data_IF_661944131894
#
_entry.id   IF_661944131894
#
_cell.length_a   1.000
_cell.length_b   1.000
_cell.length_c   1.000
_cell.angle_alpha   90.00
_cell.angle_beta   90.00
_cell.angle_gamma   90.00
#
_symmetry.space_group_name_H-M   'P 1'
#
loop_
_entity.id
_entity.type
_entity.pdbx_description
1 polymer ?
#
# COMPACT_ATOMS: atom_id res chain seq x y z
N UNK A 1 13.81 6.66 15.99
CA UNK A 1 12.65 7.09 14.93
C UNK A 1 11.86 5.25 15.01
N UNK A 2 10.35 5.66 15.54
CA UNK A 2 9.39 4.62 15.30
C UNK A 2 8.18 4.78 14.65
N UNK A 3 7.50 3.49 14.20
CA UNK A 3 5.98 3.79 13.63
C UNK A 3 5.13 3.37 14.38
N UNK A 4 4.99 3.78 15.32
CA UNK A 4 4.22 3.52 16.79
C UNK A 4 4.77 4.68 17.42
N UNK A 5 3.82 4.96 18.29
CA UNK A 5 4.01 5.55 20.01
C UNK A 5 4.46 4.74 20.58
N UNK A 6 6.26 5.60 21.39
CA UNK A 6 7.11 4.83 22.11
C UNK A 6 6.93 5.68 23.43
N UNK A 7 7.08 4.72 25.02
CA UNK A 7 7.50 5.24 25.69
C UNK A 7 8.89 5.17 26.20
N UNK A 8 9.46 4.54 25.80
CA UNK A 8 11.00 4.19 25.56
C UNK A 8 11.74 3.86 24.25
N UNK A 9 12.68 4.62 24.90
CA UNK A 9 13.64 4.82 23.62
C UNK A 9 14.25 3.92 22.93
N UNK A 10 14.01 3.63 21.70
CA UNK A 10 14.70 2.31 21.14
C UNK A 10 16.28 1.81 20.81
N UNK A 11 16.92 3.23 21.18
CA UNK A 11 18.64 2.99 21.46
C UNK A 11 18.57 2.83 22.93
N UNK A 12 18.24 2.99 23.62
CA UNK A 12 18.58 2.74 25.08
C UNK A 12 18.11 2.55 25.99
N UNK A 13 17.08 1.96 26.03
CA UNK A 13 15.57 2.30 26.67
C UNK A 13 15.23 2.67 28.03
N UNK A 14 15.67 3.84 28.17
CA UNK A 14 15.35 5.06 28.72
C UNK A 14 13.87 5.36 28.56
N UNK A 15 13.62 5.77 29.71
CA UNK A 15 11.89 6.60 29.17
C UNK A 15 11.89 7.76 29.00
N UNK A 16 11.02 7.89 27.67
CA UNK A 16 10.69 8.94 27.05
C UNK A 16 9.83 10.10 27.72
N UNK A 17 10.39 11.88 27.65
CA UNK A 17 10.17 12.89 28.25
C UNK A 17 9.08 13.75 27.02
N UNK A 18 8.40 13.81 27.48
CA UNK A 18 7.46 14.65 26.42
C UNK A 18 8.08 16.13 26.15
N UNK A 19 8.31 16.70 25.44
CA UNK A 19 9.05 18.04 25.10
C UNK A 19 8.37 18.38 24.10
N UNK A 20 8.41 20.17 24.06
CA UNK A 20 7.96 21.07 23.11
C UNK A 20 8.78 21.45 22.15
N UNK A 21 8.55 21.45 20.76
CA UNK A 21 9.85 20.99 19.73
C UNK A 21 8.88 21.48 18.51
N UNK A 22 9.34 22.85 17.76
CA UNK A 22 8.64 22.77 16.70
C UNK A 22 6.60 23.04 16.80
N UNK A 23 6.71 23.98 17.76
CA UNK A 23 4.94 24.27 18.55
C UNK A 23 4.55 22.74 18.31
N UNK A 24 4.89 21.10 18.58
CA UNK A 24 4.52 20.18 18.57
C UNK A 24 4.89 19.44 19.65
N UNK A 25 4.14 18.68 20.06
CA UNK A 25 4.64 17.86 21.57
C UNK A 25 5.17 16.38 20.79
N UNK A 26 6.54 16.15 21.43
CA UNK A 26 7.44 15.37 21.02
C UNK A 26 7.96 14.57 21.71
N UNK A 27 8.27 13.20 21.75
CA UNK A 27 8.88 12.23 22.88
C UNK A 27 10.73 12.60 22.40
N UNK A 28 10.98 12.77 23.78
CA UNK A 28 12.43 12.69 23.41
C UNK A 28 12.96 12.23 24.45
N UNK A 29 14.52 11.26 24.65
CA UNK A 29 15.19 10.50 25.43
C UNK A 29 16.19 11.52 25.86
N UNK A 30 16.00 11.89 27.27
CA UNK A 30 16.92 12.31 28.18
C UNK A 30 18.30 12.12 28.05
N UNK A 31 18.61 10.94 27.74
CA UNK A 31 20.11 9.60 28.00
C UNK A 31 21.20 10.30 26.63
N UNK A 32 20.19 9.96 25.13
CA UNK A 32 20.49 9.96 23.98
C UNK A 32 20.27 11.49 23.98
N UNK A 33 20.32 12.12 24.40
CA UNK A 33 19.47 14.27 24.22
C UNK A 33 18.66 14.03 22.49
N UNK A 34 18.20 12.94 22.65
CA UNK A 34 17.30 13.06 20.97
C UNK A 34 16.20 12.56 20.69
N UNK A 35 15.48 13.37 19.91
CA UNK A 35 14.21 13.35 19.36
C UNK A 35 13.90 11.99 18.50
N UNK A 36 12.63 11.34 19.56
CA UNK A 36 12.26 10.14 19.30
C UNK A 36 10.99 10.42 17.94
N UNK A 37 11.41 10.42 16.70
CA UNK A 37 10.79 10.98 15.52
C UNK A 37 9.64 9.59 15.67
N UNK A 38 8.33 9.99 15.58
CA UNK A 38 7.33 8.98 15.27
C UNK A 38 6.58 8.92 13.66
N UNK A 39 7.28 8.40 12.70
CA UNK A 39 6.70 8.67 11.41
C UNK A 39 5.84 7.61 10.83
N UNK A 40 5.44 8.11 9.65
CA UNK A 40 4.88 7.02 9.18
C UNK A 40 5.49 6.30 7.95
N UNK A 41 5.08 5.18 8.10
CA UNK A 41 5.69 3.59 6.91
C UNK A 41 5.41 4.16 5.70
N UNK A 42 5.99 4.25 4.65
CA UNK A 42 5.94 4.38 3.42
C UNK A 42 5.56 2.71 2.60
N UNK A 43 4.92 3.22 1.91
CA UNK A 43 4.37 1.70 0.71
C UNK A 43 4.07 1.76 -0.33
N UNK A 44 4.02 1.49 -1.16
CA UNK A 44 3.62 1.35 -2.76
C UNK A 44 2.94 0.13 -2.86
N UNK A 45 1.80 0.47 -4.21
CA UNK A 45 1.24 -0.37 -4.66
C UNK A 45 0.99 -0.04 -6.09
N UNK A 46 0.39 -0.81 -6.66
CA UNK A 46 0.23 -0.61 -8.49
C UNK A 46 -1.33 -1.50 -8.82
N UNK A 47 -1.95 -0.26 -9.55
CA UNK A 47 -3.15 -1.12 -10.40
C UNK A 47 -2.42 -1.50 -11.87
N UNK A 48 -2.50 -2.66 -12.32
CA UNK A 48 -2.67 -3.31 -13.49
C UNK A 48 -3.83 -2.85 -13.77
N UNK A 49 -4.26 -2.64 -15.29
CA UNK A 49 -5.33 -2.31 -15.94
C UNK A 49 -5.61 -3.22 -17.16
N UNK A 50 -6.78 -4.41 -17.50
CA UNK A 50 -6.89 -4.68 -18.57
C UNK A 50 -7.70 -3.81 -19.55
N UNK A 51 -7.77 -3.31 -20.62
CA UNK A 51 -7.95 -2.66 -21.10
C UNK A 51 -8.87 -3.07 -22.56
N UNK A 52 -8.28 -4.36 -23.01
CA UNK A 52 -9.02 -4.75 -23.77
C UNK A 52 -10.08 -5.53 -23.61
N UNK A 53 -10.87 -5.75 -22.56
CA UNK A 53 -12.27 -5.96 -22.44
C UNK A 53 -13.22 -4.73 -22.68
N UNK A 54 -14.40 -5.63 -23.33
CA UNK A 54 -15.43 -4.26 -23.55
C UNK A 54 -15.37 -3.45 -22.12
N UNK A 55 -15.11 -4.27 -21.00
CA UNK A 55 -15.22 -2.94 -19.73
C UNK A 55 -13.56 -3.37 -19.13
N UNK A 56 -12.64 -2.27 -19.08
CA UNK A 56 -11.59 -2.35 -18.21
C UNK A 56 -11.61 -2.79 -17.16
N UNK A 57 -10.82 -3.83 -16.72
CA UNK A 57 -10.72 -4.51 -15.19
C UNK A 57 -9.31 -4.46 -15.02
N UNK A 58 -9.44 -4.10 -13.51
CA UNK A 58 -8.19 -4.21 -12.95
C UNK A 58 -7.55 -5.06 -11.89
N UNK A 59 -6.35 -5.41 -11.98
CA UNK A 59 -6.10 -6.52 -11.13
C UNK A 59 -6.20 -6.17 -9.42
N UNK A 60 -7.00 -7.15 -8.66
CA UNK A 60 -7.40 -6.89 -7.46
C UNK A 60 -6.37 -8.34 -7.01
N UNK A 61 -6.01 -8.21 -5.43
CA UNK A 61 -6.04 -9.43 -4.76
C UNK A 61 -7.05 -9.27 -3.20
N UNK A 62 -7.43 -10.59 -3.05
CA UNK A 62 -8.23 -11.03 -1.67
C UNK A 62 -7.24 -11.20 -0.65
N UNK A 63 -7.33 -10.41 0.62
CA UNK A 63 -6.37 -10.66 1.60
C UNK A 63 -7.06 -11.88 2.09
N UNK A 64 -5.81 -12.62 2.52
CA UNK A 64 -5.79 -13.84 3.16
C UNK A 64 -5.39 -13.77 4.58
N UNK A 65 -4.48 -12.43 5.22
CA UNK A 65 -4.22 -12.02 6.46
C UNK A 65 -5.03 -10.95 7.37
N UNK A 66 -5.08 -11.04 8.55
CA UNK A 66 -5.44 -9.59 8.86
C UNK A 66 -4.33 -8.53 9.15
N UNK A 67 -4.92 -7.03 8.71
CA UNK A 67 -6.80 -7.16 8.56
C UNK A 67 -7.06 -7.31 7.40
N UNK A 68 -8.60 -6.96 7.65
CA UNK A 68 -9.20 -7.47 6.45
C UNK A 68 -9.37 -8.32 5.70
N UNK A 69 -9.20 -9.49 6.10
CA UNK A 69 -9.40 -10.72 5.71
C UNK A 69 -10.83 -11.11 4.59
N UNK A 70 -10.73 -11.45 3.91
CA UNK A 70 -11.86 -11.83 2.58
C UNK A 70 -12.08 -10.41 1.72
N UNK A 71 -10.94 -8.99 2.39
CA UNK A 71 -11.79 -7.95 1.55
C UNK A 71 -10.48 -7.79 0.63
N UNK A 72 -10.90 -6.85 -0.95
CA UNK A 72 -10.13 -7.11 -1.92
C UNK A 72 -9.47 -5.72 -1.73
N UNK A 73 -8.07 -5.91 -2.45
CA UNK A 73 -7.56 -4.27 -2.50
C UNK A 73 -6.48 -4.37 -3.47
N UNK A 74 -5.66 -3.50 -4.37
CA UNK A 74 -4.53 -3.59 -5.58
C UNK A 74 -3.41 -3.84 -4.58
N UNK A 75 -2.46 -4.79 -5.31
CA UNK A 75 -1.63 -5.37 -5.11
C UNK A 75 -0.43 -4.18 -4.60
N UNK A 76 0.21 -4.73 -3.20
CA UNK A 76 1.17 -3.41 -2.99
C UNK A 76 1.22 -3.56 -1.01
N UNK A 77 2.51 -3.06 -0.87
CA UNK A 77 2.42 -3.41 0.50
C UNK A 77 3.94 -2.38 1.33
N UNK A 78 4.85 -2.70 1.83
CA UNK A 78 5.46 -1.98 2.86
C UNK A 78 7.10 -1.50 1.69
N UNK A 79 7.20 -0.79 1.93
CA UNK A 79 9.18 -0.44 1.26
C UNK A 79 9.58 -0.99 1.62
N UNK A 80 10.76 -1.78 1.47
CA UNK A 80 12.15 -2.24 2.29
C UNK A 80 12.98 -0.94 1.52
N UNK A 81 14.31 -1.16 2.95
CA UNK A 81 15.51 -0.52 3.19
C UNK A 81 15.68 -0.49 1.90
N UNK A 82 16.01 0.92 1.13
CA UNK A 82 16.99 1.05 0.23
C UNK A 82 16.19 0.81 -1.30
N UNK A 83 14.79 0.36 -1.39
CA UNK A 83 13.86 0.12 -2.34
C UNK A 83 13.33 1.56 -3.19
N UNK A 84 13.64 2.26 -4.23
CA UNK A 84 12.48 2.98 -4.73
C UNK A 84 11.31 2.58 -4.79
N UNK A 85 10.02 3.52 -4.60
CA UNK A 85 8.98 3.30 -4.26
C UNK A 85 7.77 2.29 -5.80
N UNK A 86 8.32 2.54 -6.78
CA UNK A 86 7.93 1.91 -7.85
C UNK A 86 8.68 0.42 -8.20
N UNK A 87 9.71 0.25 -7.58
CA UNK A 87 10.50 -1.11 -7.14
C UNK A 87 9.67 -1.85 -6.57
N UNK A 88 9.30 -1.34 -5.27
CA UNK A 88 8.57 -1.85 -4.04
C UNK A 88 6.77 -2.61 -4.91
N UNK A 89 6.35 -1.44 -5.65
CA UNK A 89 5.37 -1.58 -6.24
C UNK A 89 5.04 -2.75 -7.44
N UNK A 90 6.29 -3.19 -8.00
CA UNK A 90 6.48 -4.48 -8.71
C UNK A 90 6.92 -5.42 -7.87
N UNK A 91 7.81 -5.75 -7.10
CA UNK A 91 7.94 -6.31 -6.41
C UNK A 91 6.67 -6.81 -5.45
N UNK A 92 5.84 -6.22 -4.71
CA UNK A 92 4.62 -6.43 -3.77
C UNK A 92 3.58 -6.99 -5.03
N UNK A 93 3.53 -6.44 -6.49
CA UNK A 93 2.51 -7.77 -7.42
C UNK A 93 3.16 -8.42 -7.88
N UNK A 94 4.38 -9.01 -7.78
CA UNK A 94 4.65 -10.28 -8.59
C UNK A 94 4.49 -11.21 -7.45
N UNK A 95 4.61 -10.59 -6.32
CA UNK A 95 4.93 -11.16 -5.04
C UNK A 95 2.89 -12.10 -4.40
N UNK A 96 2.40 -10.83 -4.65
CA UNK A 96 0.85 -11.52 -4.45
C UNK A 96 0.02 -11.61 -5.47
N UNK A 97 0.42 -11.69 -6.90
CA UNK A 97 -0.39 -11.68 -7.92
C UNK A 97 0.70 -12.88 -9.27
N UNK A 98 1.78 -13.22 -8.87
CA UNK A 98 2.86 -13.55 -10.43
C UNK A 98 2.81 -12.91 -11.39
N UNK A 99 2.06 -11.75 -11.69
CA UNK A 99 2.17 -10.81 -12.65
C UNK A 99 3.21 -9.75 -11.92
N UNK A 100 3.59 -9.26 -13.44
CA UNK A 100 5.22 -8.66 -13.30
C UNK A 100 5.47 -7.04 -14.44
N UNK A 101 5.98 -6.32 -14.30
CA UNK A 101 5.81 -5.08 -15.06
C UNK A 101 7.16 -4.13 -14.86
N UNK A 102 7.75 -3.62 -15.69
CA UNK A 102 9.23 -2.73 -15.38
C UNK A 102 8.58 -1.24 -14.65
N UNK A 103 9.54 -1.37 -13.65
CA UNK A 103 9.14 0.05 -12.82
C UNK A 103 9.26 1.18 -13.81
N UNK A 104 9.65 1.17 -14.99
CA UNK A 104 9.99 2.60 -15.69
C UNK A 104 8.85 2.84 -16.31
N UNK A 105 7.43 1.81 -16.76
CA UNK A 105 6.58 1.51 -17.39
C UNK A 105 5.67 2.21 -16.41
N UNK A 106 5.37 2.29 -14.82
CA UNK A 106 4.69 2.66 -14.15
C UNK A 106 4.32 4.24 -13.96
N UNK A 107 3.03 4.75 -14.03
CA UNK A 107 2.82 6.05 -14.04
C UNK A 107 2.08 6.21 -12.53
N UNK A 108 2.12 7.57 -12.41
CA UNK A 108 1.65 7.59 -10.31
C UNK A 108 0.13 7.78 -10.71
N UNK A 109 -0.38 6.90 -10.33
CA UNK A 109 -1.79 7.09 -10.01
C UNK A 109 -2.44 8.10 -8.87
N UNK A 110 -1.36 8.20 -7.83
CA UNK A 110 -1.69 9.36 -6.56
C UNK A 110 -1.10 8.65 -5.51
N UNK A 111 -0.73 9.52 -4.28
CA UNK A 111 -0.41 9.42 -2.90
C UNK A 111 -1.52 9.67 -1.78
N UNK A 112 -1.82 8.63 -1.00
CA UNK A 112 -2.43 8.97 0.11
C UNK A 112 -2.49 8.29 1.17
N UNK A 113 -2.86 8.91 2.78
CA UNK A 113 -2.58 8.14 3.89
C UNK A 113 -3.34 7.44 3.99
N UNK A 114 -2.99 6.14 5.12
CA UNK A 114 -4.14 5.38 5.59
C UNK A 114 -4.81 5.94 6.62
N UNK A 115 -6.15 5.99 7.07
CA UNK A 115 -6.15 5.66 8.48
C UNK A 115 -5.69 4.91 9.36
N UNK A 116 -5.04 5.62 10.34
CA UNK A 116 -4.02 5.22 11.78
C UNK A 116 -4.33 4.38 12.14
N UNK A 117 -3.70 2.85 12.47
CA UNK A 117 -4.26 2.00 13.30
C UNK A 117 -3.02 1.63 14.26
N UNK A 118 -3.62 1.48 15.42
CA UNK A 118 -2.61 1.21 16.59
C UNK A 118 -1.49 2.24 17.12
N UNK A 119 -2.14 3.63 16.70
CA UNK A 119 -0.92 4.34 16.08
C UNK A 119 0.12 4.64 14.95
N UNK A 120 -0.35 3.56 14.36
CA UNK A 120 0.59 3.28 13.28
C UNK A 120 -0.50 4.24 11.54
N UNK A 121 0.70 4.98 11.32
CA UNK A 121 0.64 6.06 10.37
C UNK A 121 0.97 5.14 9.05
N UNK A 122 0.24 5.12 7.69
CA UNK A 122 0.63 4.86 6.52
C UNK A 122 0.84 5.73 5.61
N UNK A 123 1.83 5.55 4.74
CA UNK A 123 1.76 6.48 3.15
C UNK A 123 1.43 5.63 2.43
N UNK A 124 0.89 5.64 1.41
CA UNK A 124 1.25 5.04 0.13
C UNK A 124 1.38 5.92 -1.19
N UNK A 125 2.04 5.40 -2.12
CA UNK A 125 2.63 5.55 -3.57
C UNK A 125 1.38 5.07 -4.45
N UNK A 126 0.83 5.37 -5.13
CA UNK A 126 0.04 4.31 -5.81
C UNK A 126 0.37 4.58 -7.43
N UNK A 127 0.97 3.35 -8.35
CA UNK A 127 0.97 3.47 -9.23
C UNK A 127 -0.13 2.87 -10.32
N UNK A 128 -0.08 3.41 -11.61
CA UNK A 128 -0.94 2.24 -12.53
C UNK A 128 -0.26 1.50 -13.63
N UNK A 129 -0.70 0.84 -14.32
CA UNK A 129 0.33 0.42 -15.75
C UNK A 129 -1.13 -0.20 -16.70
N UNK A 130 -0.55 -0.36 -17.56
CA UNK A 130 -1.53 -0.85 -18.97
C UNK A 130 -1.17 -2.49 -18.80
N UNK A 131 -2.51 -3.38 -18.81
CA UNK A 131 -1.63 -4.67 -18.91
C UNK A 131 -1.05 -5.14 -20.27
N UNK A 132 -1.08 -4.55 -21.34
CA UNK A 132 -0.09 -4.79 -22.40
C UNK A 132 1.09 -4.87 -22.31
N UNK A 133 1.74 -3.90 -21.24
CA UNK A 133 3.47 -4.08 -20.43
C UNK A 133 3.23 -4.33 -19.60
N UNK A 134 2.44 -5.65 -18.87
CA UNK A 134 2.50 -6.90 -18.10
C UNK A 134 2.74 -8.39 -18.39
N UNK A 135 3.16 -8.65 -17.45
CA UNK A 135 3.69 -10.04 -17.91
C UNK A 135 3.35 -11.46 -16.74
N UNK A 136 2.97 -12.94 -17.35
CA UNK A 136 1.91 -13.64 -15.92
C UNK A 136 0.84 -13.57 -16.26
N UNK A 137 0.55 -15.07 -15.25
CA UNK A 137 -1.09 -15.27 -15.36
C UNK A 137 -1.67 -14.43 -13.70
N UNK A 138 -2.50 -13.84 -13.12
CA UNK A 138 -3.03 -13.69 -12.24
C UNK A 138 -3.17 -15.13 -11.35
N UNK A 139 -2.45 -15.48 -10.51
CA UNK A 139 -2.20 -16.55 -9.49
C UNK A 139 -1.81 -16.19 -7.74
N UNK A 140 -2.94 -16.02 -7.16
CA UNK A 140 -2.90 -15.32 -5.78
C UNK A 140 -1.31 -16.22 -5.09
N UNK A 141 -0.82 -15.36 -4.14
CA UNK A 141 0.58 -15.48 -3.97
C UNK A 141 0.80 -14.94 -2.45
N UNK A 142 1.58 -14.94 -2.00
CA UNK A 142 2.49 -14.48 -0.24
C UNK A 142 1.18 -14.33 0.32
N UNK A 143 0.38 -13.64 0.72
CA UNK A 143 -0.71 -13.08 1.49
C UNK A 143 -2.07 -12.78 1.04
N UNK A 144 -2.23 -13.10 -0.13
CA UNK A 144 -3.70 -13.23 -0.52
C UNK A 144 -4.38 -14.59 -1.18
N UNK A 145 -5.44 -14.69 -1.02
CA UNK A 145 -6.24 -15.73 -1.10
C UNK A 145 -6.64 -16.20 -2.35
N UNK A 146 -6.68 -14.81 -3.36
CA UNK A 146 -7.26 -14.77 -4.58
C UNK A 146 -6.63 -13.45 -5.74
N UNK A 147 -6.25 -13.82 -6.45
CA UNK A 147 -6.07 -12.08 -7.60
C UNK A 147 -6.89 -12.58 -8.73
N UNK A 148 -7.47 -11.65 -9.31
CA UNK A 148 -8.42 -11.76 -10.14
C UNK A 148 -8.48 -10.12 -10.97
N UNK A 149 -9.21 -10.12 -12.11
CA UNK A 149 -9.10 -8.45 -13.24
C UNK A 149 -11.00 -8.63 -12.65
N UNK A 150 -11.24 -7.26 -11.98
CA UNK A 150 -12.48 -6.65 -11.80
C UNK A 150 -12.64 -5.65 -12.53
N UNK A 151 -13.97 -5.84 -13.42
CA UNK A 151 -14.46 -4.26 -13.52
C UNK A 151 -15.31 -3.71 -12.71
N UNK A 152 -15.24 -2.74 -12.50
CA UNK A 152 -15.94 -1.50 -11.10
C UNK A 152 -18.07 -2.56 -11.62
N UNK A 153 -17.76 -2.90 -12.68
CA UNK A 153 -19.58 -3.28 -12.89
C UNK A 153 -19.73 -4.80 -12.22
N UNK A 154 -18.44 -5.64 -12.76
CA UNK A 154 -18.48 -7.09 -12.25
C UNK A 154 -18.64 -7.15 -10.85
N UNK A 155 -17.66 -5.94 -10.39
CA UNK A 155 -17.15 -6.13 -8.83
C UNK A 155 -18.47 -5.56 -8.05
N UNK A 156 -19.28 -4.70 -8.14
CA UNK A 156 -20.43 -4.06 -7.58
C UNK A 156 -21.81 -5.41 -7.66
N UNK A 157 -21.72 -5.83 -9.16
CA UNK A 157 -22.69 -7.07 -9.02
C UNK A 157 -22.08 -8.93 -7.98
N UNK A 158 -20.99 -8.53 -7.59
CA UNK A 158 -20.30 -9.88 -6.76
C UNK A 158 -21.12 -10.06 -5.34
N UNK A 159 -21.17 -8.74 -5.06
CA UNK A 159 -21.53 -9.11 -3.30
C UNK A 159 -19.83 -8.41 -2.53
N UNK A 160 -18.97 -8.77 -3.00
CA UNK A 160 -17.55 -8.69 -2.52
C UNK A 160 -17.46 -7.52 -1.89
N UNK A 161 -16.09 -6.95 -1.08
CA UNK A 161 -16.04 -5.99 -0.58
C UNK A 161 -14.79 -5.36 -0.93
N UNK A 162 -14.96 -4.31 -0.68
CA UNK A 162 -13.25 -2.87 -0.43
C UNK A 162 -13.17 -2.22 0.78
N UNK A 163 -12.08 -2.21 1.35
CA UNK A 163 -12.26 -0.98 1.98
C UNK A 163 -12.53 0.39 1.52
N UNK A 164 -13.37 1.52 1.89
CA UNK A 164 -13.68 2.79 1.10
C UNK A 164 -12.52 3.06 0.40
N UNK A 165 -11.33 3.30 1.09
CA UNK A 165 -10.12 3.92 0.51
C UNK A 165 -9.70 3.12 -0.86
N UNK A 166 -9.58 1.94 -0.52
CA UNK A 166 -9.23 1.04 -1.65
C UNK A 166 -9.92 0.88 -3.04
N UNK A 167 -11.15 1.08 -2.55
CA UNK A 167 -12.31 0.72 -3.03
C UNK A 167 -12.01 2.15 -4.54
N UNK A 168 -11.85 3.40 -3.77
CA UNK A 168 -11.66 5.16 -4.61
C UNK A 168 -10.40 4.83 -5.88
N UNK A 169 -9.59 3.88 -5.00
CA UNK A 169 -8.46 3.76 -6.32
C UNK A 169 -8.17 2.85 -7.24
N UNK A 170 -8.79 1.97 -6.85
CA UNK A 170 -9.99 1.04 -7.81
C UNK A 170 -10.42 1.34 -8.99
N UNK A 171 -11.58 2.29 -8.38
CA UNK A 171 -12.50 3.20 -9.45
C UNK A 171 -11.95 4.28 -10.42
N UNK A 172 -10.48 4.99 -9.76
CA UNK A 172 -10.09 5.45 -10.45
C UNK A 172 -9.16 4.98 -11.23
N UNK A 173 -8.34 4.23 -10.94
CA UNK A 173 -7.33 3.16 -12.15
C UNK A 173 -8.47 2.82 -13.22
N UNK A 174 -9.67 2.37 -12.87
CA UNK A 174 -10.58 1.69 -13.86
C UNK A 174 -10.58 2.90 -14.94
N UNK A 175 -10.70 3.99 -14.96
CA UNK A 175 -10.78 5.17 -16.00
C UNK A 175 -9.79 6.22 -16.31
N UNK A 176 -8.35 5.55 -16.22
CA UNK A 176 -7.26 5.77 -15.98
C UNK A 176 -7.03 6.31 -17.34
N UNK A 177 -7.14 4.94 -18.33
CA UNK A 177 -6.45 5.34 -20.13
C UNK A 177 -7.96 5.14 -20.57
N UNK A 178 -8.73 6.06 -20.27
CA UNK A 178 -9.74 6.71 -20.94
C UNK A 178 -8.91 8.00 -21.99
#
# INVERSE_FOLDING_TARGET
>A
MVSRPADYCPRCGTSLETITFDARERRRCPTCEDVVWHNPVPCASVAVVDRLRPEPAVLCVERAVPPGVGEWTLPGGHMEVGEEPAAAAVRELEEETGVTVAPDVLEILGAASMPPRDGKHVTTIHYVADRANATGEPMAGSDASAARFWSPAAFDASGETFRPIHERRFRAAATYFE
#
